data_IF_127976116732
#
_entry.id   IF_127976116732
#
_cell.length_a   1.000
_cell.length_b   1.000
_cell.length_c   1.000
_cell.angle_alpha   90.00
_cell.angle_beta   90.00
_cell.angle_gamma   90.00
#
_symmetry.space_group_name_H-M   'P 1'
#
loop_
_entity.id
_entity.type
_entity.pdbx_description
1 polymer ?
#
# COMPACT_ATOMS: atom_id res chain seq x y z
N UNK A 1 -21.35 -34.49 38.82
CA UNK A 1 -20.18 -34.34 38.40
C UNK A 1 -19.86 -34.89 37.06
N UNK A 2 -19.84 -34.91 36.54
CA UNK A 2 -18.58 -35.56 35.21
C UNK A 2 -18.48 -34.92 33.93
N UNK A 3 -17.05 -33.94 34.02
CA UNK A 3 -16.28 -33.30 33.12
C UNK A 3 -16.53 -33.71 31.82
N UNK A 4 -16.82 -33.49 30.69
CA UNK A 4 -16.53 -33.83 29.63
C UNK A 4 -15.55 -32.41 29.07
N UNK A 5 -13.94 -32.40 28.43
CA UNK A 5 -12.83 -31.79 28.33
C UNK A 5 -13.35 -31.40 26.65
N UNK A 6 -14.10 -30.84 26.58
CA UNK A 6 -14.16 -30.48 24.81
C UNK A 6 -12.78 -30.04 24.66
N UNK A 7 -11.93 -30.43 23.97
CA UNK A 7 -10.62 -30.00 23.69
C UNK A 7 -11.12 -29.69 22.22
N UNK A 8 -11.14 -28.39 22.02
CA UNK A 8 -11.30 -27.33 20.66
C UNK A 8 -9.76 -27.04 20.59
N UNK A 9 -9.67 -28.54 19.25
CA UNK A 9 -8.36 -28.15 18.34
C UNK A 9 -8.48 -26.50 18.67
N UNK A 10 -7.16 -25.76 18.66
CA UNK A 10 -6.66 -24.70 18.56
C UNK A 10 -6.84 -24.38 16.81
N UNK A 11 -6.60 -24.21 15.97
CA UNK A 11 -6.52 -23.68 14.40
C UNK A 11 -5.70 -22.70 14.86
N UNK A 12 -4.47 -23.02 14.62
CA UNK A 12 -2.89 -23.09 14.20
C UNK A 12 -3.64 -22.21 13.07
N UNK A 13 -3.11 -20.30 13.61
CA UNK A 13 -3.55 -19.65 12.20
C UNK A 13 -2.70 -19.41 11.34
N UNK A 14 -2.96 -19.32 9.72
CA UNK A 14 -1.86 -20.08 8.73
C UNK A 14 -1.35 -18.40 8.96
N UNK A 15 -0.44 -18.30 8.89
CA UNK A 15 -0.20 -16.76 8.37
C UNK A 15 0.48 -17.39 7.17
N UNK A 16 -0.05 -16.96 6.83
CA UNK A 16 0.06 -16.56 5.07
C UNK A 16 1.41 -15.81 4.78
N UNK A 17 2.43 -16.68 4.46
CA UNK A 17 3.74 -16.21 3.98
C UNK A 17 3.79 -15.07 3.34
N UNK A 18 3.46 -13.71 4.04
CA UNK A 18 3.58 -12.40 2.60
C UNK A 18 5.62 -12.65 2.35
N UNK A 19 5.68 -12.66 0.86
CA UNK A 19 7.03 -12.49 0.53
C UNK A 19 7.31 -11.09 0.51
N UNK A 20 8.17 -10.66 1.35
CA UNK A 20 8.35 -9.76 1.30
C UNK A 20 9.34 -9.02 -0.12
N UNK A 21 9.06 -8.83 -1.43
CA UNK A 21 9.51 -8.07 -2.06
C UNK A 21 10.13 -7.09 -1.99
N UNK A 22 12.29 -6.92 -1.57
CA UNK A 22 12.52 -6.08 -1.51
C UNK A 22 12.59 -4.82 -3.53
N UNK A 23 11.97 -4.05 -3.52
CA UNK A 23 12.65 -3.08 -4.55
C UNK A 23 13.66 -2.29 -4.53
N UNK A 24 14.52 -2.10 -5.38
CA UNK A 24 15.41 -0.92 -5.44
C UNK A 24 14.77 0.27 -5.54
N UNK A 25 15.20 1.52 -5.53
CA UNK A 25 14.54 2.85 -5.65
C UNK A 25 14.25 3.07 -7.30
N UNK A 26 14.95 2.45 -8.16
CA UNK A 26 14.23 2.45 -9.70
C UNK A 26 13.33 2.04 -9.72
N UNK A 27 13.39 0.61 -9.37
CA UNK A 27 12.12 -0.64 -9.60
C UNK A 27 10.49 0.00 -8.98
N UNK A 28 10.74 0.84 -7.92
CA UNK A 28 9.77 1.14 -7.13
C UNK A 28 9.01 2.64 -7.59
N UNK A 29 10.19 3.25 -8.35
CA UNK A 29 9.99 4.64 -8.89
C UNK A 29 9.56 4.17 -10.27
N UNK A 30 9.86 3.11 -10.84
CA UNK A 30 9.31 2.21 -12.62
C UNK A 30 7.91 1.81 -12.05
N UNK A 31 7.80 1.19 -11.20
CA UNK A 31 6.04 0.47 -10.84
C UNK A 31 5.39 1.76 -10.40
N UNK A 32 5.68 2.76 -9.32
CA UNK A 32 4.59 3.97 -9.22
C UNK A 32 4.43 4.83 -10.42
N UNK A 33 5.23 4.94 -11.21
CA UNK A 33 5.09 5.15 -12.92
C UNK A 33 4.12 5.33 -13.47
N UNK A 34 3.93 3.46 -13.49
CA UNK A 34 3.57 2.60 -14.27
C UNK A 34 2.04 2.83 -13.27
N UNK A 35 1.75 2.27 -12.23
CA UNK A 35 0.04 2.64 -11.42
C UNK A 35 0.00 4.40 -11.56
N UNK A 36 0.34 5.43 -11.65
CA UNK A 36 -0.09 6.62 -11.80
C UNK A 36 -0.78 6.73 -13.54
N UNK A 37 -0.07 6.10 -14.24
CA UNK A 37 -0.14 6.08 -15.91
C UNK A 37 -1.70 5.29 -15.64
N UNK A 38 -1.44 4.18 -15.57
CA UNK A 38 -2.71 3.47 -15.73
C UNK A 38 -3.93 3.52 -15.03
N UNK A 39 -3.93 4.35 -13.90
CA UNK A 39 -4.85 4.69 -13.32
C UNK A 39 -5.53 6.30 -13.26
N UNK A 40 -5.07 7.26 -13.61
CA UNK A 40 -4.99 8.59 -14.06
C UNK A 40 -4.85 9.41 -15.20
N UNK A 41 -3.80 8.64 -15.98
CA UNK A 41 -3.13 9.24 -17.42
C UNK A 41 -2.48 10.33 -17.14
N UNK A 42 -1.33 9.97 -15.91
CA UNK A 42 -0.54 11.10 -15.56
C UNK A 42 0.88 10.52 -14.74
N UNK A 43 1.97 11.05 -15.04
CA UNK A 43 2.98 10.28 -14.55
C UNK A 43 2.84 10.72 -13.07
N UNK A 44 3.76 9.33 -12.39
CA UNK A 44 4.16 9.67 -10.78
C UNK A 44 4.03 10.71 -10.32
N UNK A 45 5.67 11.89 -11.02
CA UNK A 45 6.07 12.92 -10.54
C UNK A 45 4.65 13.70 -10.18
N UNK A 46 3.93 14.06 -11.27
CA UNK A 46 2.36 14.67 -11.42
C UNK A 46 1.79 14.42 -10.29
N UNK A 47 1.69 12.78 -10.03
CA UNK A 47 0.43 12.57 -9.30
C UNK A 47 1.11 12.81 -7.68
N UNK A 48 3.23 12.74 -7.06
CA UNK A 48 3.12 13.47 -6.15
C UNK A 48 2.88 15.15 -5.82
N UNK A 49 2.78 15.48 -6.86
CA UNK A 49 3.12 17.36 -6.96
C UNK A 49 1.15 17.60 -6.80
N UNK A 50 0.60 17.06 -7.30
CA UNK A 50 -1.16 17.23 -7.13
C UNK A 50 -1.70 16.85 -5.56
N UNK A 51 -0.87 15.60 -5.20
CA UNK A 51 -1.27 14.81 -3.98
C UNK A 51 -0.74 15.69 -2.86
N UNK A 52 0.56 16.58 -2.60
CA UNK A 52 1.33 17.51 -1.72
C UNK A 52 0.54 18.80 -1.90
N UNK A 53 0.23 19.21 -2.94
CA UNK A 53 -1.05 20.43 -2.98
C UNK A 53 -2.42 20.54 -2.49
N UNK A 54 -2.60 19.23 -2.33
CA UNK A 54 -4.08 18.88 -2.14
C UNK A 54 -5.22 18.50 -3.08
N UNK A 55 -4.85 18.43 -4.50
CA UNK A 55 -5.44 18.55 -5.40
C UNK A 55 -6.92 17.26 -5.58
N UNK A 56 -6.91 16.07 -4.45
CA UNK A 56 -7.68 14.93 -4.32
C UNK A 56 -8.24 15.21 -3.16
N UNK A 57 -8.51 16.20 -2.61
CA UNK A 57 -8.52 16.36 -0.89
C UNK A 57 -10.82 16.97 -0.78
N UNK A 58 -10.85 16.52 -1.96
CA UNK A 58 -12.22 17.18 -2.50
C UNK A 58 -12.92 15.81 -2.52
N UNK A 59 -12.18 15.10 -2.79
CA UNK A 59 -12.77 13.30 -3.09
C UNK A 59 -10.99 11.99 -2.93
N UNK A 60 -11.04 12.35 -1.91
CA UNK A 60 -9.92 11.01 -1.80
C UNK A 60 -9.93 9.70 -1.13
N UNK A 61 -11.00 9.67 -1.30
CA UNK A 61 -11.67 8.06 -1.60
C UNK A 61 -11.93 7.50 -2.84
N UNK A 62 -11.64 8.09 -3.94
CA UNK A 62 -11.76 8.07 -5.47
C UNK A 62 -10.90 6.51 -5.65
N UNK A 63 -11.61 5.64 -6.42
CA UNK A 63 -10.77 4.27 -6.13
C UNK A 63 -9.34 4.58 -6.85
N UNK A 64 -9.11 5.27 -8.14
CA UNK A 64 -7.93 5.41 -8.98
C UNK A 64 -7.19 6.17 -8.25
N UNK A 65 -7.11 7.05 -7.38
CA UNK A 65 -6.70 8.01 -6.38
C UNK A 65 -5.87 7.17 -5.21
N UNK A 66 -7.04 6.52 -4.78
CA UNK A 66 -6.58 5.69 -3.56
C UNK A 66 -5.74 4.47 -3.91
N UNK A 67 -5.70 4.13 -5.35
CA UNK A 67 -4.81 2.75 -5.55
C UNK A 67 -2.85 3.53 -6.00
N UNK A 68 -3.14 4.94 -6.36
CA UNK A 68 -2.09 5.45 -6.81
C UNK A 68 -1.14 5.91 -5.22
N UNK A 69 -2.16 6.11 -4.40
CA UNK A 69 -1.27 7.10 -3.41
C UNK A 69 -1.03 5.91 -2.17
N UNK A 70 -1.82 4.19 -2.23
CA UNK A 70 -1.44 3.27 -1.10
C UNK A 70 0.13 3.29 -1.75
N UNK A 71 0.74 3.91 -2.88
CA UNK A 71 2.03 3.25 -3.37
C UNK A 71 2.85 4.29 -3.00
N UNK A 72 2.66 5.66 -2.75
CA UNK A 72 3.73 6.54 -2.20
C UNK A 72 4.61 6.06 -1.23
N UNK A 73 4.51 5.58 -0.39
CA UNK A 73 5.81 4.85 0.65
C UNK A 73 6.81 4.10 -0.14
N UNK A 74 6.37 3.96 -0.92
CA UNK A 74 7.49 2.96 -1.87
C UNK A 74 8.55 4.16 -2.43
N UNK A 75 8.06 4.93 -2.74
CA UNK A 75 8.50 6.44 -3.24
C UNK A 75 9.07 7.74 -2.33
N UNK A 76 8.41 7.74 -1.73
CA UNK A 76 8.92 8.70 -0.33
C UNK A 76 9.20 7.86 0.80
N UNK A 77 10.69 7.91 0.67
CA UNK A 77 11.46 7.85 1.43
C UNK A 77 11.09 8.63 2.81
N UNK A 78 10.35 7.91 3.91
CA UNK A 78 9.37 8.52 4.98
C UNK A 78 11.40 9.03 5.71
N UNK A 79 11.26 10.35 6.10
CA UNK A 79 12.48 10.84 6.98
C UNK A 79 11.69 10.39 8.55
N UNK A 80 12.53 9.06 8.30
CA UNK A 80 12.39 8.47 10.17
C UNK A 80 13.26 9.62 11.17
N UNK A 81 12.42 10.46 11.69
CA UNK A 81 12.90 11.06 12.50
C UNK A 81 13.16 10.51 13.85
N UNK A 82 14.59 10.34 14.06
CA UNK A 82 15.20 10.03 14.90
C UNK A 82 15.11 11.07 16.42
#
# INVERSE_FOLDING_TARGET
MHETHEDTTASNGHVDQFELVEFTEEEAHTLFEEVAQRNLGISGDEFRERWHRGDYDDDPDRPEVMTVAMNLPLVERRKSNR
#
